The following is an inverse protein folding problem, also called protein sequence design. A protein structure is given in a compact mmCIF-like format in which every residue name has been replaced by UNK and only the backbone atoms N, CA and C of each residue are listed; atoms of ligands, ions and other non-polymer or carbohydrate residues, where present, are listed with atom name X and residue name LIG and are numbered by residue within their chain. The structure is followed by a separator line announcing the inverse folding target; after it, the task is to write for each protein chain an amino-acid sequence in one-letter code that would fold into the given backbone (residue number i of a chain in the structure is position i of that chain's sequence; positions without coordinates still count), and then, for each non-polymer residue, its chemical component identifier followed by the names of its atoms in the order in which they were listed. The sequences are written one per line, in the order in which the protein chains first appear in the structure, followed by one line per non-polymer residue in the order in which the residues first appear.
data_IF_591448234498
#
_entry.id   IF_591448234498
#
_cell.length_a   1.000
_cell.length_b   1.000
_cell.length_c   1.000
_cell.angle_alpha   90.00
_cell.angle_beta   90.00
_cell.angle_gamma   90.00
#
_symmetry.space_group_name_H-M   'P 1'
#
loop_
_entity.id
_entity.type
_entity.pdbx_description
1 polymer ?
#
# COMPACT_ATOMS: atom_id res chain seq x y z
N UNK A 1 33.46 -7.99 8.36
CA UNK A 1 32.47 -7.42 7.94
C UNK A 1 31.84 -6.01 8.74
N UNK A 2 32.90 -5.56 9.74
CA UNK A 2 32.51 -4.58 10.93
C UNK A 2 33.26 -3.14 10.30
N UNK A 3 34.61 -2.72 9.79
CA UNK A 3 34.98 -2.01 10.07
C UNK A 3 34.75 -0.48 9.34
N UNK A 4 33.76 -0.92 8.08
CA UNK A 4 32.81 0.26 7.43
C UNK A 4 31.97 1.00 7.96
N UNK A 5 31.25 0.38 8.66
CA UNK A 5 30.52 1.16 9.72
C UNK A 5 30.42 2.12 10.60
N UNK A 6 31.60 2.01 11.29
CA UNK A 6 32.80 2.60 12.22
C UNK A 6 33.18 4.15 11.54
N UNK A 7 33.69 4.02 10.67
CA UNK A 7 34.27 4.94 9.93
C UNK A 7 33.14 6.19 9.51
N UNK A 8 32.13 5.74 9.09
CA UNK A 8 31.22 6.52 8.74
C UNK A 8 29.84 7.20 10.15
N UNK A 9 30.32 6.46 11.03
CA UNK A 9 29.59 6.94 11.84
C UNK A 9 30.66 8.28 13.07
N UNK A 10 31.84 7.68 13.17
CA UNK A 10 33.05 8.75 13.77
C UNK A 10 32.58 10.10 12.61
N UNK A 11 32.66 9.91 11.54
CA UNK A 11 32.72 11.46 11.01
C UNK A 11 31.46 12.22 10.83
N UNK A 12 30.19 11.83 11.05
CA UNK A 12 29.18 12.16 11.67
C UNK A 12 29.14 12.57 12.72
N UNK A 13 29.37 12.22 13.70
CA UNK A 13 29.72 12.83 15.14
C UNK A 13 30.66 14.12 15.38
N UNK A 14 31.69 14.40 14.43
CA UNK A 14 32.72 15.20 14.25
C UNK A 14 31.93 16.82 13.42
N UNK A 15 31.26 16.52 12.46
CA UNK A 15 30.37 17.44 11.80
C UNK A 15 29.56 17.34 12.75
N UNK A 16 28.68 17.15 13.44
CA UNK A 16 27.88 17.53 14.42
C UNK A 16 27.82 18.69 15.40
N UNK A 17 29.15 17.88 16.08
CA UNK A 17 29.78 18.75 17.15
C UNK A 17 30.62 19.74 16.74
N UNK A 18 31.00 20.06 15.73
CA UNK A 18 31.19 21.82 15.00
C UNK A 18 30.13 22.33 14.26
N UNK A 19 29.17 21.81 14.06
CA UNK A 19 28.16 22.82 13.68
C UNK A 19 27.43 22.95 15.21
N UNK A 20 27.29 22.27 15.67
CA UNK A 20 26.46 22.93 17.33
C UNK A 20 27.98 24.07 18.29
N UNK A 21 28.96 23.62 18.07
CA UNK A 21 29.97 24.50 18.72
C UNK A 21 30.07 26.08 17.41
N UNK A 22 29.63 26.15 16.38
CA UNK A 22 29.43 27.02 15.86
C UNK A 22 28.28 28.09 16.20
N UNK A 23 27.34 26.90 16.09
CA UNK A 23 25.69 27.68 16.44
C UNK A 23 25.94 27.83 17.89
N UNK A 24 26.47 27.71 18.69
CA UNK A 24 26.46 28.28 20.19
C UNK A 24 27.76 29.32 20.34
N UNK A 25 28.66 29.67 19.40
CA UNK A 25 29.27 30.66 19.58
C UNK A 25 28.66 32.02 18.61
N UNK A 26 28.05 31.24 17.78
CA UNK A 26 27.23 32.97 17.15
C UNK A 26 26.15 33.41 17.68
N UNK A 27 25.57 32.20 18.98
CA UNK A 27 24.39 32.96 19.84
C UNK A 27 25.08 33.45 20.72
N UNK A 28 26.26 33.35 21.32
CA UNK A 28 26.95 34.10 22.15
C UNK A 28 27.69 35.27 21.62
N UNK A 29 27.76 35.48 20.86
CA UNK A 29 27.97 36.67 19.94
C UNK A 29 26.98 37.81 19.79
N UNK A 30 25.87 37.55 19.11
CA UNK A 30 24.33 37.76 19.34
C UNK A 30 23.91 38.21 20.82
N UNK A 31 24.11 37.13 21.63
CA UNK A 31 24.11 37.67 22.88
C UNK A 31 24.46 39.16 23.46
N UNK A 32 25.70 39.22 23.37
CA UNK A 32 26.69 40.24 24.01
C UNK A 32 26.37 41.31 22.93
N UNK A 33 26.19 41.38 21.48
CA UNK A 33 25.17 42.66 20.99
C UNK A 33 24.60 43.21 21.14
N UNK A 34 23.54 42.70 21.56
CA UNK A 34 21.87 42.86 21.85
C UNK A 34 22.25 43.28 22.97
N UNK A 35 23.17 43.20 23.94
CA UNK A 35 23.09 43.74 25.38
C UNK A 35 24.20 44.99 25.30
N UNK A 36 24.79 44.95 24.21
CA UNK A 36 25.46 46.63 24.16
C UNK A 36 24.69 47.36 23.45
N UNK A 37 23.98 47.13 22.63
CA UNK A 37 22.55 47.98 21.78
C UNK A 37 21.42 48.44 23.02
N UNK A 38 21.08 47.68 23.75
CA UNK A 38 20.21 47.88 24.40
C UNK A 38 20.62 48.94 25.76
N UNK A 39 21.92 48.71 26.26
CA UNK A 39 22.73 49.59 27.32
C UNK A 39 22.71 50.89 26.51
N UNK A 40 23.23 51.52 24.92
CA UNK A 40 23.50 52.24 24.36
C UNK A 40 22.48 52.93 24.09
N UNK A 41 20.88 52.45 24.06
CA UNK A 41 19.77 53.02 23.11
C UNK A 41 18.56 52.45 24.40
N UNK A 42 18.73 52.44 25.60
CA UNK A 42 18.37 52.77 26.97
C UNK A 42 16.40 53.33 27.14
N UNK A 43 16.64 54.54 26.21
CA UNK A 43 15.52 55.43 26.43
C UNK A 43 14.74 55.42 24.51
N UNK A 44 14.76 54.07 23.80
CA UNK A 44 14.04 53.92 23.28
C UNK A 44 13.40 52.47 22.52
N UNK A 45 12.18 52.31 23.32
CA UNK A 45 11.50 51.70 24.14
C UNK A 45 10.74 50.55 22.89
N UNK A 46 11.01 51.02 21.24
CA UNK A 46 10.60 50.71 19.98
C UNK A 46 11.76 49.90 19.13
N UNK A 47 12.70 50.38 19.60
CA UNK A 47 14.37 49.23 19.27
C UNK A 47 14.56 48.20 20.62
N UNK A 48 14.22 48.39 21.80
CA UNK A 48 14.52 47.22 22.47
C UNK A 48 13.52 45.85 21.78
N UNK A 49 11.98 46.57 22.04
CA UNK A 49 11.08 45.92 21.72
C UNK A 49 11.41 44.50 19.85
N UNK A 50 11.65 45.72 19.13
CA UNK A 50 12.47 44.79 18.22
C UNK A 50 13.38 43.66 18.24
N UNK A 51 14.51 43.95 19.11
CA UNK A 51 15.86 43.53 19.00
C UNK A 51 15.39 42.07 20.42
N UNK A 52 14.79 42.12 21.27
CA UNK A 52 14.03 40.88 21.78
C UNK A 52 13.46 40.42 21.27
N UNK A 53 12.29 40.58 20.41
CA UNK A 53 11.68 39.97 19.20
C UNK A 53 12.21 38.73 18.31
N UNK A 54 13.64 39.55 17.61
CA UNK A 54 14.57 39.44 16.43
C UNK A 54 15.44 37.66 17.44
N UNK A 55 15.79 38.03 19.08
CA UNK A 55 16.53 37.17 19.36
C UNK A 55 15.64 36.10 19.66
N UNK A 56 14.18 36.01 20.22
CA UNK A 56 12.98 35.40 20.03
C UNK A 56 12.78 34.44 18.87
N UNK A 57 13.20 35.03 17.56
CA UNK A 57 12.86 34.24 16.51
C UNK A 57 13.84 33.38 16.08
N UNK A 58 15.11 33.62 16.39
CA UNK A 58 16.59 33.13 16.23
C UNK A 58 16.49 31.97 17.56
N UNK A 59 16.31 32.21 18.63
CA UNK A 59 16.11 31.21 19.84
C UNK A 59 15.06 30.23 19.31
N UNK A 60 13.61 30.23 18.71
CA UNK A 60 12.32 29.69 18.35
C UNK A 60 12.95 29.02 17.04
N UNK A 61 13.89 29.33 16.37
CA UNK A 61 14.40 28.83 15.03
C UNK A 61 15.58 28.28 15.54
N UNK A 62 16.58 27.87 16.39
CA UNK A 62 17.94 27.39 16.81
C UNK A 62 16.99 25.73 17.72
N UNK A 63 16.09 25.94 18.32
CA UNK A 63 15.44 25.02 19.01
C UNK A 63 14.85 24.18 18.68
N UNK A 64 13.94 25.16 17.73
CA UNK A 64 12.94 24.20 17.12
C UNK A 64 13.41 24.07 15.39
N UNK A 65 13.77 24.56 14.44
CA UNK A 65 14.25 24.63 13.20
C UNK A 65 14.79 23.27 12.60
N UNK A 66 14.92 22.17 13.83
CA UNK A 66 15.43 20.96 13.33
C UNK A 66 14.50 20.13 13.23
N UNK A 67 13.61 20.09 14.51
CA UNK A 67 11.89 19.59 15.00
C UNK A 67 11.20 19.57 13.36
N UNK A 68 11.15 21.47 13.24
CA UNK A 68 9.91 21.68 12.55
C UNK A 68 10.54 21.53 10.85
N UNK A 69 11.45 21.24 10.45
CA UNK A 69 12.29 20.74 9.30
C UNK A 69 11.73 19.27 9.29
N UNK A 70 11.92 18.50 9.72
CA UNK A 70 11.15 17.34 9.73
C UNK A 70 9.84 17.11 9.82
N UNK A 71 8.98 17.70 10.46
CA UNK A 71 7.90 17.94 10.72
C UNK A 71 7.06 18.44 9.24
N UNK A 72 8.21 19.05 8.57
CA UNK A 72 7.52 20.11 7.66
C UNK A 72 7.77 19.37 6.13
N UNK A 73 9.03 18.36 6.34
CA UNK A 73 9.03 17.56 5.20
C UNK A 73 8.55 16.08 4.95
N UNK A 74 8.12 15.75 6.35
CA UNK A 74 6.81 14.76 6.72
C UNK A 74 5.39 15.19 6.32
N UNK A 75 4.82 16.47 6.86
CA UNK A 75 4.03 16.88 5.95
C UNK A 75 3.56 17.13 4.29
N UNK A 76 4.89 17.41 3.72
CA UNK A 76 5.07 17.60 2.18
C UNK A 76 4.70 15.86 1.35
N UNK A 77 5.38 15.13 2.12
CA UNK A 77 6.17 13.88 1.85
C UNK A 77 3.93 13.33 1.87
N UNK A 78 3.01 13.18 3.06
CA UNK A 78 2.30 12.88 3.27
C UNK A 78 1.45 13.60 2.43
N UNK A 79 1.43 14.90 2.04
CA UNK A 79 0.35 15.09 0.95
C UNK A 79 0.83 15.33 -0.79
N UNK A 80 2.08 14.68 -0.68
CA UNK A 80 2.36 14.01 -2.44
C UNK A 80 1.73 12.66 -2.28
N UNK A 81 2.28 11.94 -1.12
CA UNK A 81 1.40 10.09 -0.96
C UNK A 81 -0.26 10.66 -1.15
N UNK A 82 -0.71 10.89 -0.68
CA UNK A 82 -2.21 11.21 -0.83
C UNK A 82 -2.58 11.69 -2.09
N UNK A 83 -1.73 12.71 -2.63
CA UNK A 83 -2.32 13.05 -4.23
C UNK A 83 -2.00 12.06 -4.93
N UNK A 84 -1.03 11.13 -4.91
CA UNK A 84 -0.71 9.32 -5.59
C UNK A 84 -1.46 8.71 -5.46
N UNK A 85 -2.29 8.58 -3.85
CA UNK A 85 -3.21 7.92 -3.88
C UNK A 85 -4.60 8.00 -4.59
N UNK A 86 -4.49 9.34 -4.83
CA UNK A 86 -6.05 9.65 -4.92
C UNK A 86 -6.13 9.24 -6.48
N UNK A 87 -4.89 9.43 -7.61
CA UNK A 87 -5.09 9.30 -8.61
C UNK A 87 -5.05 7.72 -8.53
N UNK A 88 -4.36 6.93 -7.72
CA UNK A 88 -4.04 5.31 -8.31
C UNK A 88 -5.62 4.78 -7.70
N UNK A 89 -6.06 5.28 -6.56
CA UNK A 89 -7.36 5.05 -6.14
C UNK A 89 -8.48 4.78 -7.13
N UNK A 90 -8.62 5.24 -8.50
CA UNK A 90 -9.42 5.76 -9.39
C UNK A 90 -9.09 4.18 -10.10
N UNK A 91 -7.81 4.02 -10.79
CA UNK A 91 -7.55 2.78 -11.41
C UNK A 91 -7.92 1.34 -10.25
N UNK A 92 -7.68 1.49 -9.15
CA UNK A 92 -7.72 0.04 -8.35
C UNK A 92 -9.50 0.42 -8.15
N UNK A 93 -10.42 1.33 -8.02
CA UNK A 93 -11.75 1.39 -7.88
C UNK A 93 -12.55 0.44 -9.29
N UNK A 94 -12.08 1.05 -10.37
CA UNK A 94 -12.49 0.56 -11.66
C UNK A 94 -11.93 -1.36 -11.77
N UNK A 95 -11.06 -1.87 -11.16
CA UNK A 95 -10.17 -3.18 -10.77
C UNK A 95 -11.39 -3.73 -9.99
N UNK A 96 -11.60 -3.15 -9.10
CA UNK A 96 -12.57 -4.14 -7.99
C UNK A 96 -14.33 -4.12 -8.45
N UNK A 97 -14.57 -2.96 -9.05
CA UNK A 97 -15.87 -3.09 -10.00
C UNK A 97 -15.92 -4.17 -10.90
N UNK A 98 -14.95 -4.22 -11.62
CA UNK A 98 -14.42 -5.31 -12.28
C UNK A 98 -14.94 -6.85 -12.35
N UNK A 99 -13.81 -6.77 -10.55
CA UNK A 99 -14.22 -7.90 -10.15
C UNK A 99 -15.85 -8.40 -9.98
N UNK A 100 -16.57 -7.63 -9.39
CA UNK A 100 -18.33 -8.39 -9.51
C UNK A 100 -18.54 -8.98 -10.07
N UNK A 101 -18.02 -8.97 -11.69
CA UNK A 101 -18.29 -9.98 -12.75
C UNK A 101 -18.10 -11.16 -12.52
N UNK A 102 -17.08 -11.57 -11.24
CA UNK A 102 -17.07 -13.43 -10.79
C UNK A 102 -17.62 -13.43 -9.46
N UNK A 103 -18.16 -12.74 -8.60
CA UNK A 103 -19.25 -12.67 -7.86
C UNK A 103 -20.63 -12.62 -7.69
N UNK A 104 -21.16 -12.17 -9.63
CA UNK A 104 -22.55 -12.25 -9.88
C UNK A 104 -22.64 -14.17 -10.56
N UNK A 105 -23.92 -13.87 -10.20
CA UNK A 105 -24.41 -15.42 -10.20
C UNK A 105 -24.39 -15.40 -12.01
N UNK A 106 -23.66 -15.65 -12.48
CA UNK A 106 -23.22 -15.68 -14.29
C UNK A 106 -23.02 -17.37 -14.95
N UNK A 107 -23.35 -17.57 -15.84
CA UNK A 107 -23.02 -18.83 -16.23
C UNK A 107 -21.99 -19.02 -17.31
N UNK A 108 -20.86 -18.01 -17.16
CA UNK A 108 -19.97 -17.57 -17.76
C UNK A 108 -18.63 -17.52 -16.66
N UNK A 109 -18.88 -18.00 -15.61
CA UNK A 109 -17.98 -17.82 -14.42
C UNK A 109 -16.89 -19.08 -13.56
N UNK A 110 -16.26 -18.98 -12.97
CA UNK A 110 -15.45 -20.33 -12.90
C UNK A 110 -16.62 -20.99 -11.62
N UNK A 111 -16.92 -20.23 -10.50
CA UNK A 111 -18.22 -21.09 -9.72
C UNK A 111 -18.74 -21.80 -10.32
N UNK A 112 -19.73 -20.99 -11.59
CA UNK A 112 -21.14 -21.67 -12.43
C UNK A 112 -20.43 -22.79 -12.52
N UNK A 113 -19.75 -22.73 -13.20
CA UNK A 113 -18.72 -23.93 -14.07
C UNK A 113 -18.50 -24.75 -12.83
N UNK A 114 -17.75 -24.87 -12.00
CA UNK A 114 -17.71 -25.79 -10.62
C UNK A 114 -18.90 -26.48 -10.65
N UNK A 115 -20.25 -25.63 -10.17
CA UNK A 115 -20.97 -25.97 -9.58
C UNK A 115 -21.87 -26.95 -10.78
N UNK A 116 -21.87 -26.76 -12.03
CA UNK A 116 -22.33 -27.56 -13.13
C UNK A 116 -21.44 -29.29 -13.49
N UNK A 117 -20.27 -28.77 -13.51
CA UNK A 117 -19.45 -29.83 -12.99
C UNK A 117 -20.03 -30.92 -12.02
N UNK A 118 -20.37 -30.64 -10.63
CA UNK A 118 -20.30 -30.93 -9.40
C UNK A 118 -21.75 -31.69 -9.76
N UNK A 119 -23.17 -30.68 -10.21
CA UNK A 119 -24.52 -31.19 -10.21
C UNK A 119 -24.75 -31.65 -11.36
N UNK A 120 -24.45 -31.48 -12.73
CA UNK A 120 -24.53 -31.80 -14.34
C UNK A 120 -23.75 -33.04 -14.31
N UNK A 121 -23.06 -33.84 -14.01
CA UNK A 121 -22.24 -34.85 -14.61
C UNK A 121 -22.98 -35.84 -14.21
N UNK A 122 -23.08 -36.58 -15.87
CA UNK A 122 -24.03 -37.83 -15.52
C UNK A 122 -23.73 -39.00 -14.42
N UNK A 123 -24.82 -39.62 -13.75
CA UNK A 123 -24.33 -40.81 -13.23
C UNK A 123 -23.33 -41.92 -13.81
N UNK A 124 -22.82 -42.47 -13.27
CA UNK A 124 -22.44 -42.21 -11.63
C UNK A 124 -21.43 -41.03 -11.61
N UNK A 125 -21.70 -40.13 -10.72
CA UNK A 125 -20.97 -38.94 -10.77
C UNK A 125 -20.08 -38.45 -9.67
N UNK A 126 -18.48 -38.36 -9.97
CA UNK A 126 -17.85 -38.78 -8.79
C UNK A 126 -17.78 -37.32 -8.33
N UNK A 127 -17.97 -36.32 -9.06
CA UNK A 127 -17.79 -34.83 -8.45
C UNK A 127 -18.83 -34.42 -7.43
N UNK A 128 -19.53 -34.96 -6.97
CA UNK A 128 -20.82 -34.96 -5.94
C UNK A 128 -20.29 -34.16 -4.65
N UNK A 129 -19.13 -35.39 -4.20
CA UNK A 129 -18.11 -35.11 -3.09
C UNK A 129 -17.31 -33.90 -2.78
N UNK A 130 -17.06 -32.77 -4.16
CA UNK A 130 -16.95 -31.87 -3.63
C UNK A 130 -17.31 -30.76 -3.31
N UNK A 131 -17.15 -30.23 -2.37
CA UNK A 131 -17.82 -28.96 -1.44
C UNK A 131 -17.41 -27.64 -2.30
N UNK A 132 -18.38 -26.81 -2.52
CA UNK A 132 -18.62 -25.79 -3.54
C UNK A 132 -19.55 -24.65 -2.18
N UNK A 133 -18.66 -23.65 -2.17
CA UNK A 133 -19.62 -22.28 -0.83
C UNK A 133 -20.54 -22.12 -2.40
N UNK A 134 -21.46 -21.50 -1.53
CA UNK A 134 -22.70 -20.98 -2.45
C UNK A 134 -22.21 -19.15 -2.80
N UNK A 135 -23.05 -18.97 -3.91
CA UNK A 135 -22.00 -17.80 -4.20
C UNK A 135 -22.55 -16.56 -3.57
N UNK A 136 -24.15 -16.71 -3.07
CA UNK A 136 -24.32 -15.56 -1.87
C UNK A 136 -23.59 -15.24 -0.81
N UNK A 137 -22.43 -16.36 -0.33
CA UNK A 137 -21.35 -15.66 0.09
C UNK A 137 -20.67 -14.43 0.03
N UNK A 138 -19.91 -14.95 -1.41
CA UNK A 138 -19.26 -13.88 -1.45
C UNK A 138 -19.87 -12.78 -2.15
N UNK A 139 -21.16 -12.29 -2.76
CA UNK A 139 -22.20 -11.65 -3.17
C UNK A 139 -22.24 -10.67 -2.13
N UNK A 140 -22.39 -10.92 -0.93
CA UNK A 140 -22.65 -10.44 0.67
C UNK A 140 -21.51 -9.73 1.06
N UNK A 141 -19.94 -11.01 0.88
CA UNK A 141 -18.90 -10.34 1.30
C UNK A 141 -18.32 -9.26 0.57
N UNK A 142 -18.86 -9.22 -0.89
CA UNK A 142 -18.44 -8.44 -1.59
C UNK A 142 -19.06 -6.98 -1.61
N UNK A 143 -20.38 -7.11 -1.78
CA UNK A 143 -20.99 -5.85 -1.29
C UNK A 143 -20.77 -5.00 0.16
N UNK A 144 -20.11 -5.98 1.13
CA UNK A 144 -19.24 -4.86 2.29
C UNK A 144 -18.54 -4.26 1.99
N UNK A 145 -17.65 -4.85 1.01
CA UNK A 145 -16.41 -3.94 0.88
C UNK A 145 -16.32 -2.93 -0.24
N UNK A 146 -17.91 -3.04 -1.51
CA UNK A 146 -18.08 -1.87 -1.62
C UNK A 146 -18.64 -0.62 -0.89
N UNK A 147 -18.97 -0.93 -0.20
CA UNK A 147 -19.85 0.49 0.80
C UNK A 147 -18.64 1.10 1.73
N UNK A 148 -17.28 0.36 1.79
CA UNK A 148 -15.93 0.49 2.50
C UNK A 148 -15.45 1.47 1.22
N UNK A 149 -15.30 0.49 0.41
CA UNK A 149 -14.65 1.75 -1.24
C UNK A 149 -15.01 2.38 -1.16
N UNK A 150 -15.99 3.12 -0.82
CA UNK A 150 -17.48 4.42 -1.30
C UNK A 150 -16.32 5.43 -0.49
N UNK A 151 -16.18 4.82 0.99
CA UNK A 151 -15.71 5.74 2.28
C UNK A 151 -14.30 5.95 2.36
N UNK A 152 -13.83 6.01 0.94
CA UNK A 152 -12.50 6.20 0.81
C UNK A 152 -11.90 7.72 1.22
N UNK A 153 -11.09 7.86 2.21
CA UNK A 153 -10.93 9.44 2.91
C UNK A 153 -9.80 10.15 1.90
N UNK A 154 -9.32 9.60 0.90
CA UNK A 154 -7.84 10.20 -0.17
C UNK A 154 -6.54 10.00 0.19
N UNK A 155 -6.42 9.32 1.29
CA UNK A 155 -4.94 9.18 2.23
C UNK A 155 -4.16 7.86 1.70
N UNK A 156 -3.26 7.82 1.42
CA UNK A 156 -2.15 6.72 1.12
C UNK A 156 -2.76 5.40 1.96
N UNK A 157 -2.86 5.55 3.20
CA UNK A 157 -2.95 4.22 4.18
C UNK A 157 -4.35 3.79 3.83
N UNK A 158 -5.13 4.64 3.77
CA UNK A 158 -6.44 4.12 3.37
C UNK A 158 -6.68 3.63 2.17
N UNK A 159 -5.94 3.71 1.16
CA UNK A 159 -5.92 3.12 -0.16
C UNK A 159 -5.16 1.70 0.12
N UNK A 160 -4.05 1.52 1.19
CA UNK A 160 -3.00 0.48 1.19
C UNK A 160 -4.31 -0.53 1.92
N UNK A 161 -5.11 0.08 3.15
CA UNK A 161 -5.69 -0.56 3.56
C UNK A 161 -6.96 -1.38 2.90
N UNK A 162 -7.66 -0.65 1.80
CA UNK A 162 -8.45 -1.08 0.78
C UNK A 162 -8.17 -2.29 0.41
N UNK A 163 -6.75 -1.96 -0.52
CA UNK A 163 -6.13 -2.77 -1.39
C UNK A 163 -5.79 -4.41 -0.77
N UNK A 164 -5.07 -4.25 0.47
CA UNK A 164 -4.95 -5.32 1.39
C UNK A 164 -6.53 -6.34 1.55
N UNK A 165 -7.40 -5.54 1.93
CA UNK A 165 -8.38 -6.24 1.96
C UNK A 165 -9.11 -6.61 0.75
N UNK A 166 -8.95 -5.91 -0.36
CA UNK A 166 -9.33 -6.71 -1.41
C UNK A 166 -8.23 -8.18 -1.91
N UNK A 167 -6.91 -8.05 -1.72
CA UNK A 167 -6.46 -8.83 -1.87
C UNK A 167 -7.07 -9.93 -0.98
N UNK A 168 -7.40 -10.05 0.06
CA UNK A 168 -7.63 -10.95 1.25
C UNK A 168 -9.15 -11.69 0.42
N UNK A 169 -9.84 -10.81 -0.28
CA UNK A 169 -11.40 -11.27 -1.04
C UNK A 169 -10.25 -11.91 -2.22
N UNK A 170 -9.98 -11.25 -3.28
CA UNK A 170 -8.90 -12.46 -3.75
C UNK A 170 -8.60 -13.94 -4.10
N UNK A 171 -7.49 -13.67 -2.53
CA UNK A 171 -7.04 -14.59 -2.34
C UNK A 171 -8.22 -15.97 -1.62
N UNK A 172 -9.08 -15.30 -1.23
CA UNK A 172 -10.55 -16.20 -0.39
C UNK A 172 -10.81 -16.83 -1.76
N UNK A 173 -11.18 -16.07 -2.68
CA UNK A 173 -11.87 -16.51 -4.45
C UNK A 173 -11.02 -17.50 -4.81
N UNK A 174 -9.46 -17.33 -4.61
CA UNK A 174 -8.95 -18.38 -5.73
C UNK A 174 -8.84 -19.54 -4.42
N UNK A 175 -9.15 -19.38 -3.40
CA UNK A 175 -8.59 -20.72 -2.78
C UNK A 175 -9.83 -21.73 -3.11
N UNK A 176 -11.17 -20.66 -2.77
CA UNK A 176 -12.26 -21.87 -2.22
C UNK A 176 -13.23 -22.29 -3.85
N UNK A 177 -13.75 -20.87 -4.73
CA UNK A 177 -13.41 -21.62 -6.34
C UNK A 177 -12.50 -22.06 -7.36
N UNK A 178 -11.77 -21.71 -7.05
CA UNK A 178 -10.94 -22.36 -7.86
C UNK A 178 -9.59 -23.43 -7.64
N UNK A 179 -8.73 -23.22 -6.50
CA UNK A 179 -7.86 -24.13 -6.02
C UNK A 179 -8.25 -24.82 -5.26
N UNK A 180 -9.01 -25.27 -4.08
CA UNK A 180 -9.45 -26.27 -3.36
C UNK A 180 -10.59 -27.48 -4.23
N UNK A 181 -11.55 -26.96 -5.56
CA UNK A 181 -12.01 -27.60 -6.43
C UNK A 181 -11.14 -27.94 -7.15
N UNK A 182 -10.26 -27.54 -8.16
CA UNK A 182 -9.56 -28.01 -9.03
C UNK A 182 -8.74 -29.44 -8.50
N UNK A 183 -8.34 -28.78 -7.43
CA UNK A 183 -7.77 -29.92 -6.64
C UNK A 183 -8.29 -31.15 -6.43
N UNK A 184 -9.44 -30.50 -6.24
CA UNK A 184 -10.56 -32.18 -5.78
C UNK A 184 -10.61 -32.75 -7.21
N UNK A 185 -11.07 -32.02 -8.06
CA UNK A 185 -11.37 -32.76 -9.60
C UNK A 185 -10.16 -33.58 -9.89
N UNK A 186 -8.87 -33.03 -9.53
CA UNK A 186 -7.38 -33.46 -9.96
C UNK A 186 -7.04 -34.89 -9.49
N UNK A 187 -7.11 -34.99 -7.79
CA UNK A 187 -7.30 -36.30 -7.07
C UNK A 187 -8.61 -37.50 -7.55
N UNK A 188 -9.82 -36.90 -8.27
CA UNK A 188 -10.80 -37.61 -9.14
C UNK A 188 -10.67 -38.21 -10.40
N UNK A 189 -9.67 -37.79 -10.83
CA UNK A 189 -9.46 -37.56 -12.51
C UNK A 189 -9.77 -36.69 -12.98
N UNK A 190 -8.92 -35.85 -13.77
CA UNK A 190 -8.86 -34.62 -14.77
C UNK A 190 -9.61 -35.50 -15.96
N UNK A 191 -9.54 -36.23 -16.45
CA UNK A 191 -9.94 -37.11 -17.92
C UNK A 191 -11.30 -37.65 -17.63
N UNK A 192 -12.07 -37.73 -16.53
CA UNK A 192 -13.30 -37.95 -16.14
C UNK A 192 -14.12 -36.03 -16.26
N UNK A 193 -13.89 -35.27 -16.32
CA UNK A 193 -14.64 -34.23 -16.68
C UNK A 193 -15.05 -34.13 -17.87
N UNK A 194 -16.16 -34.23 -18.33
CA UNK A 194 -16.99 -33.99 -19.50
C UNK A 194 -16.41 -32.72 -20.54
N UNK A 195 -15.73 -32.67 -21.92
CA UNK A 195 -15.23 -31.57 -22.39
C UNK A 195 -16.26 -30.70 -22.96
N UNK A 196 -17.11 -30.81 -22.40
CA UNK A 196 -17.92 -29.09 -22.50
C UNK A 196 -17.57 -28.19 -21.18
N UNK A 197 -17.48 -28.92 -20.10
CA UNK A 197 -17.60 -28.27 -18.98
C UNK A 197 -15.63 -27.93 -18.92
N UNK A 198 -14.57 -29.02 -19.41
CA UNK A 198 -13.50 -28.20 -19.33
C UNK A 198 -13.55 -26.97 -20.30
N UNK A 199 -14.06 -27.23 -21.68
CA UNK A 199 -14.05 -25.81 -22.10
C UNK A 199 -15.13 -24.42 -21.61
N UNK A 200 -15.93 -24.54 -21.28
CA UNK A 200 -16.40 -24.16 -20.30
C UNK A 200 -15.62 -22.64 -19.11
N UNK A 201 -14.74 -23.86 -18.34
CA UNK A 201 -13.85 -23.68 -17.67
C UNK A 201 -12.29 -22.76 -17.70
N UNK A 202 -12.02 -23.33 -18.80
CA UNK A 202 -10.97 -23.10 -19.84
C UNK A 202 -11.66 -21.23 -20.04
N UNK A 203 -12.27 -20.62 -20.70
CA UNK A 203 -13.15 -19.96 -20.97
C UNK A 203 -13.21 -18.92 -19.66
N UNK A 204 -13.36 -19.77 -18.84
CA UNK A 204 -13.95 -18.45 -17.57
C UNK A 204 -12.38 -18.18 -16.62
N UNK A 205 -11.49 -19.10 -16.81
CA UNK A 205 -9.99 -19.01 -16.53
C UNK A 205 -9.41 -18.10 -16.92
N UNK A 206 -9.32 -18.03 -18.42
CA UNK A 206 -8.81 -17.07 -19.23
C UNK A 206 -9.38 -15.33 -18.64
N UNK A 207 -10.51 -15.72 -18.99
CA UNK A 207 -10.91 -14.25 -18.13
C UNK A 207 -10.55 -13.97 -16.80
N UNK A 208 -10.72 -14.78 -15.98
CA UNK A 208 -9.79 -14.16 -14.75
C UNK A 208 -8.58 -13.72 -14.31
N UNK A 209 -7.69 -14.81 -15.42
CA UNK A 209 -6.28 -14.78 -15.81
C UNK A 209 -5.72 -13.04 -16.36
N UNK A 210 -6.94 -12.76 -17.18
CA UNK A 210 -7.26 -11.41 -17.71
C UNK A 210 -6.82 -10.36 -16.70
N UNK A 211 -7.63 -10.63 -15.86
CA UNK A 211 -8.13 -9.77 -14.75
C UNK A 211 -6.94 -10.01 -13.56
N UNK A 212 -6.54 -10.55 -12.76
CA UNK A 212 -5.55 -10.92 -12.37
C UNK A 212 -4.02 -10.05 -13.21
N UNK A 213 -3.86 -10.35 -14.66
CA UNK A 213 -2.75 -9.31 -15.05
C UNK A 213 -3.49 -7.97 -15.21
N UNK A 214 -4.62 -7.95 -15.13
CA UNK A 214 -5.10 -6.13 -14.97
C UNK A 214 -4.51 -5.63 -13.48
N UNK A 215 -4.80 -6.27 -12.60
CA UNK A 215 -4.44 -6.24 -10.66
C UNK A 215 -2.89 -6.03 -10.88
N UNK A 216 -2.24 -6.89 -11.37
CA UNK A 216 -0.80 -7.03 -11.20
C UNK A 216 -0.25 -5.75 -11.85
N UNK A 217 -0.54 -5.44 -12.79
CA UNK A 217 -0.25 -4.35 -13.54
C UNK A 217 0.10 -3.02 -13.12
N UNK A 218 -1.86 -2.95 -11.92
CA UNK A 218 -1.91 -2.00 -11.43
C UNK A 218 -0.86 -1.81 -10.06
N UNK A 219 -0.56 -2.94 -9.29
CA UNK A 219 0.26 -2.84 -7.65
C UNK A 219 1.42 -2.58 -8.66
N UNK A 220 2.01 -3.07 -9.77
CA UNK A 220 3.45 -2.68 -9.96
C UNK A 220 3.69 -1.40 -9.96
N UNK A 221 2.34 -0.47 -10.66
CA UNK A 221 2.51 0.80 -11.07
C UNK A 221 2.21 1.64 -9.58
N UNK A 222 1.57 1.47 -8.76
CA UNK A 222 1.16 1.80 -7.33
C UNK A 222 2.37 1.78 -6.69
N UNK A 223 3.43 0.21 -6.56
CA UNK A 223 4.32 0.30 -5.81
C UNK A 223 5.59 1.35 -6.23
N UNK A 224 5.89 1.30 -7.37
CA UNK A 224 6.63 2.20 -8.45
C UNK A 224 6.72 3.44 -7.74
N UNK A 225 5.24 4.04 -7.57
CA UNK A 225 4.80 5.61 -7.00
C UNK A 225 4.99 5.56 -5.53
N UNK A 226 4.10 4.53 -4.99
CA UNK A 226 4.32 5.49 -3.46
C UNK A 226 4.99 4.37 -2.66
N UNK A 227 5.97 3.54 -3.07
CA UNK A 227 7.13 2.68 -2.23
C UNK A 227 8.30 4.50 -2.46
N UNK A 228 8.42 4.80 -0.65
CA UNK A 228 9.79 5.51 -1.02
C UNK A 228 11.40 4.81 -1.59
N UNK A 229 11.66 5.11 -2.21
CA UNK A 229 12.99 4.35 -2.87
C UNK A 229 14.26 4.77 -2.11
N UNK A 230 14.43 5.34 -0.91
CA UNK A 230 15.16 5.94 -0.05
C UNK A 230 15.20 5.10 1.01
N UNK A 231 14.54 3.83 1.03
CA UNK A 231 15.07 2.69 2.48
C UNK A 231 15.52 1.53 2.17
N UNK A 232 16.21 2.00 0.92
CA UNK A 232 17.06 0.65 0.47
C UNK A 232 18.40 0.09 1.33
N UNK A 233 17.82 0.55 2.98
CA UNK A 233 18.92 0.04 3.63
C UNK A 233 19.40 -1.30 3.92
N UNK A 234 19.70 -1.98 2.90
CA UNK A 234 20.83 -2.94 2.76
C UNK A 234 19.59 -4.50 3.37
N UNK A 235 18.62 -4.52 3.87
CA UNK A 235 18.28 -5.65 4.60
C UNK A 235 16.86 -5.82 3.85
N UNK A 236 16.91 -6.86 2.92
CA UNK A 236 15.96 -7.98 2.98
C UNK A 236 14.37 -6.98 2.58
N UNK A 237 13.97 -7.25 1.88
CA UNK A 237 12.52 -6.89 0.90
C UNK A 237 12.35 -5.73 0.70
N UNK A 238 11.78 -6.00 -0.52
CA UNK A 238 11.06 -4.77 -1.50
C UNK A 238 10.03 -3.98 -0.84
N UNK A 239 9.87 -3.41 -0.30
CA UNK A 239 8.64 -2.38 0.43
C UNK A 239 7.33 -2.36 -0.32
N UNK A 240 6.91 -3.84 -1.04
CA UNK A 240 5.81 -4.36 -1.92
C UNK A 240 4.82 -3.66 -1.09
N UNK A 241 3.73 -2.63 -1.23
CA UNK A 241 2.56 -2.02 -0.61
C UNK A 241 1.60 -2.99 -1.07
N UNK A 242 1.43 -3.64 -2.61
CA UNK A 242 0.26 -4.30 -3.05
C UNK A 242 1.23 -5.26 -3.96
N UNK A 243 0.39 -6.78 -3.38
CA UNK A 243 0.83 -7.85 -3.94
C UNK A 243 0.74 -8.09 -5.78
N UNK A 244 1.70 -7.84 -6.18
CA UNK A 244 2.10 -8.18 -7.45
C UNK A 244 2.28 -9.75 -7.89
N UNK A 245 2.11 -10.97 -7.15
CA UNK A 245 2.34 -12.10 -7.16
C UNK A 245 1.08 -13.32 -7.23
N UNK A 246 0.10 -13.37 -7.41
CA UNK A 246 -0.91 -14.43 -7.85
C UNK A 246 -0.54 -15.33 -8.31
N UNK A 247 -0.54 -16.40 -8.12
CA UNK A 247 -0.61 -17.56 -9.08
C UNK A 247 -1.88 -17.68 -9.85
N UNK A 248 -1.11 -18.33 -11.42
CA UNK A 248 -2.31 -17.88 -12.27
C UNK A 248 -3.18 -19.83 -12.04
N UNK A 249 -4.39 -19.86 -12.17
CA UNK A 249 -5.45 -20.76 -12.00
C UNK A 249 -4.73 -22.14 -13.32
N UNK A 250 -4.82 -23.05 -12.39
CA UNK A 250 -4.32 -24.57 -13.25
C UNK A 250 -5.52 -24.44 -14.19
N UNK A 251 -5.52 -25.41 -15.32
CA UNK A 251 -6.42 -26.54 -16.37
C UNK A 251 -6.58 -27.56 -15.80
N UNK A 252 -8.24 -27.96 -15.81
CA UNK A 252 -8.76 -29.24 -16.00
C UNK A 252 -8.91 -30.17 -17.09
#
# INVERSE_FOLDING_TARGET
MCQFHEKEDVKKEDERGRISALAVGTFGALATLTIVVITQNYGDDTTIKILLFSMFIVLISGFYGHGMRHIFKNYQKNRNDNKLAKHHFKSFKELVIRFKEFTEDRMDNIQSVMHNIINSTPPPNPFHQINIIWHRFFEERYKYFIERLNQFDGTKDSLVSLAEEFESILDMYDTLYINDPVNSIRNIGRDKVPLQHKESYNKARIKYIDFLNSYKNFAKNANEDLVDKKNDDGFLGHNIIFKDNFAFPEEL
#
